data_IF_618638961483
#
_entry.id   IF_618638961483
#
_cell.length_a   1.000
_cell.length_b   1.000
_cell.length_c   1.000
_cell.angle_alpha   90.00
_cell.angle_beta   90.00
_cell.angle_gamma   90.00
#
_symmetry.space_group_name_H-M   'P 1'
#
loop_
_entity.id
_entity.type
_entity.pdbx_description
1 polymer ?
#
# COMPACT_ATOMS: atom_id res chain seq x y z
N UNK A 1 17.64 -11.05 -12.64
CA UNK A 1 17.47 -10.31 -14.72
C UNK A 1 16.13 -10.82 -15.26
N UNK A 2 15.20 -10.02 -15.77
CA UNK A 2 14.38 -10.41 -16.77
C UNK A 2 12.98 -10.20 -15.92
N UNK A 3 12.29 -9.61 -14.60
CA UNK A 3 11.45 -9.23 -14.32
C UNK A 3 11.51 -7.55 -13.88
N UNK A 4 10.67 -7.03 -14.33
CA UNK A 4 10.60 -5.80 -13.54
C UNK A 4 9.22 -4.88 -13.29
N UNK A 5 9.13 -4.05 -12.34
CA UNK A 5 8.17 -3.43 -11.58
C UNK A 5 7.89 -4.55 -10.16
N UNK A 6 8.35 -5.08 -9.93
CA UNK A 6 7.94 -6.03 -8.77
C UNK A 6 7.73 -5.16 -6.83
N UNK A 7 8.70 -4.11 -7.00
CA UNK A 7 8.87 -3.17 -5.66
C UNK A 7 7.82 -2.23 -6.22
N UNK A 8 7.53 -1.32 -7.06
CA UNK A 8 6.60 -1.56 -7.27
C UNK A 8 4.86 -1.62 -7.22
N UNK A 9 4.97 -3.24 -7.68
CA UNK A 9 3.79 -3.76 -7.14
C UNK A 9 3.92 -4.43 -5.99
N UNK A 10 4.41 -4.25 -5.07
CA UNK A 10 4.53 -4.60 -4.09
C UNK A 10 4.13 -3.48 -3.17
N UNK A 11 4.77 -2.21 -3.22
CA UNK A 11 3.93 -0.98 -3.03
C UNK A 11 2.77 -1.17 -2.68
N UNK A 12 1.87 -1.20 -4.00
CA UNK A 12 0.67 -1.15 -4.11
C UNK A 12 0.03 -2.50 -3.23
N UNK A 13 0.21 -3.67 -3.39
CA UNK A 13 -0.28 -4.42 -2.76
C UNK A 13 -0.05 -4.25 -0.75
N UNK A 14 0.99 -3.79 -0.41
CA UNK A 14 0.69 -3.34 0.91
C UNK A 14 -0.59 -2.06 1.43
N UNK A 15 -1.26 -2.14 0.26
CA UNK A 15 -2.38 -0.91 0.52
C UNK A 15 -3.86 -1.70 0.39
N UNK A 16 -3.88 -3.00 -0.01
CA UNK A 16 -4.77 -3.93 -0.32
C UNK A 16 -4.96 -4.72 1.61
N UNK A 17 -5.05 -4.34 2.79
CA UNK A 17 -5.41 -5.16 3.98
C UNK A 17 -4.12 -5.98 4.36
N UNK A 18 -4.88 -6.41 5.50
CA UNK A 18 -3.53 -6.80 6.25
C UNK A 18 -4.65 -7.93 7.35
N UNK A 19 -3.67 -8.95 7.54
CA UNK A 19 -5.18 -10.14 8.94
C UNK A 19 -5.82 -9.14 9.28
N UNK A 20 -5.58 -8.45 10.37
CA UNK A 20 -6.38 -7.61 11.02
C UNK A 20 -7.33 -6.12 10.33
N UNK A 21 -7.23 -6.20 9.32
CA UNK A 21 -7.52 -5.17 8.88
C UNK A 21 -7.77 -5.21 7.28
N UNK A 22 -8.34 -5.71 6.59
CA UNK A 22 -8.72 -6.80 5.50
C UNK A 22 -9.99 -5.85 4.79
N UNK A 23 -9.29 -4.49 5.00
CA UNK A 23 -9.68 -3.42 4.23
C UNK A 23 -8.52 -2.67 2.77
N UNK A 24 -9.33 -1.28 2.91
CA UNK A 24 -8.67 -0.30 2.05
C UNK A 24 -7.99 -0.02 3.04
N UNK A 25 -6.43 0.60 2.92
CA UNK A 25 -5.60 1.11 4.18
C UNK A 25 -5.74 2.41 4.75
N UNK A 26 -6.54 3.10 3.19
CA UNK A 26 -6.40 4.07 3.29
C UNK A 26 -7.58 5.02 4.26
N UNK A 27 -8.98 3.98 3.81
CA UNK A 27 -9.78 4.82 4.33
C UNK A 27 -10.10 5.24 5.63
N UNK A 28 -9.65 4.62 6.84
CA UNK A 28 -9.22 4.92 8.38
C UNK A 28 -8.47 5.98 8.70
N UNK A 29 -7.82 6.18 8.44
CA UNK A 29 -6.43 7.82 7.80
C UNK A 29 -6.72 8.70 7.27
N UNK A 30 -7.54 8.86 6.10
CA UNK A 30 -8.54 9.92 5.53
C UNK A 30 -9.81 10.25 6.52
N UNK A 31 -10.60 9.61 6.90
CA UNK A 31 -11.64 9.70 7.97
C UNK A 31 -11.12 10.43 8.96
N UNK A 32 -10.10 10.36 9.23
CA UNK A 32 -9.36 11.13 10.91
C UNK A 32 -8.42 12.20 10.15
N UNK A 33 -8.64 13.14 8.85
CA UNK A 33 -7.83 14.13 8.31
C UNK A 33 -6.50 14.04 8.38
N UNK A 34 -5.89 12.25 8.48
CA UNK A 34 -4.69 12.17 7.27
C UNK A 34 -4.12 12.27 5.89
N UNK A 35 -3.36 12.26 5.98
CA UNK A 35 -2.67 12.40 4.06
C UNK A 35 -1.78 11.39 4.73
N UNK A 36 -1.68 10.45 3.33
CA UNK A 36 -0.83 9.29 3.41
C UNK A 36 -0.44 8.91 1.35
N UNK A 37 1.15 8.43 2.10
CA UNK A 37 1.12 7.62 0.43
C UNK A 37 1.98 6.84 0.34
N UNK A 38 2.42 6.32 -0.60
CA UNK A 38 3.75 5.44 -0.76
C UNK A 38 4.90 5.84 -2.37
N UNK A 39 5.85 5.73 -2.33
CA UNK A 39 6.65 5.54 -3.19
C UNK A 39 7.80 4.93 -3.74
N UNK A 40 8.10 4.41 -4.90
CA UNK A 40 9.04 3.05 -5.18
C UNK A 40 9.80 3.67 -6.13
N UNK A 41 11.32 3.88 -5.49
CA UNK A 41 12.71 4.27 -6.31
C UNK A 41 13.08 3.14 -7.06
N UNK A 42 14.61 3.06 -7.21
CA UNK A 42 15.47 1.68 -7.79
C UNK A 42 15.92 1.71 -6.26
N UNK A 43 16.39 2.22 -5.35
CA UNK A 43 17.02 1.98 -4.14
C UNK A 43 15.96 2.03 -3.18
N UNK A 44 14.68 2.46 -2.99
CA UNK A 44 13.48 2.52 -1.77
C UNK A 44 12.28 2.56 -2.05
N UNK A 45 11.93 1.75 -1.81
CA UNK A 45 9.94 1.64 -1.19
C UNK A 45 9.73 2.12 -0.15
N UNK A 46 9.04 3.91 -0.16
CA UNK A 46 8.96 4.83 1.56
C UNK A 46 7.38 4.82 1.11
N UNK A 47 6.95 4.35 2.35
CA UNK A 47 5.04 4.51 2.74
C UNK A 47 5.44 6.03 3.98
N UNK A 48 4.33 6.77 4.03
CA UNK A 48 4.29 7.67 4.88
C UNK A 48 3.19 8.27 5.00
N UNK A 49 2.81 8.84 6.24
CA UNK A 49 1.31 9.51 7.33
C UNK A 49 1.75 10.54 7.54
N UNK A 50 0.89 12.06 7.49
CA UNK A 50 0.54 12.73 8.07
C UNK A 50 -0.58 13.11 8.61
N UNK A 51 -0.84 12.89 10.23
CA UNK A 51 -1.84 11.99 11.10
C UNK A 51 -2.01 13.16 12.33
N UNK A 52 -3.02 13.58 12.34
CA UNK A 52 -3.20 14.28 13.96
C UNK A 52 -2.31 13.30 15.20
N UNK A 53 -2.07 14.22 15.71
CA UNK A 53 -1.51 13.61 16.98
C UNK A 53 -2.52 13.15 17.95
N UNK A 54 -3.18 13.42 18.01
CA UNK A 54 -4.16 12.14 18.75
C UNK A 54 -4.91 10.74 18.27
N UNK A 55 -4.45 10.75 17.35
CA UNK A 55 -4.47 9.37 16.06
C UNK A 55 -3.56 8.85 16.24
N UNK A 56 -2.43 9.23 16.61
CA UNK A 56 -0.88 8.45 15.85
C UNK A 56 -1.56 6.93 16.71
N UNK A 57 -2.33 6.57 17.53
CA UNK A 57 -2.37 4.90 17.67
C UNK A 57 -2.63 3.99 16.68
N UNK A 58 -3.90 4.66 16.12
CA UNK A 58 -4.61 4.40 14.98
C UNK A 58 -3.57 4.16 13.78
N UNK A 59 -2.60 5.17 13.16
CA UNK A 59 -1.56 4.56 12.48
C UNK A 59 -0.80 3.63 12.98
N UNK A 60 -0.18 4.28 13.92
CA UNK A 60 0.73 3.06 14.28
C UNK A 60 0.33 1.63 14.27
N UNK A 61 -1.03 0.98 14.42
CA UNK A 61 -1.27 -0.10 14.64
C UNK A 61 -1.90 -0.93 13.04
N UNK A 62 -2.10 0.49 12.40
CA UNK A 62 -2.23 0.01 10.97
C UNK A 62 -0.79 -0.55 10.39
N UNK A 63 -0.22 0.70 10.42
CA UNK A 63 1.45 -0.24 10.30
C UNK A 63 2.16 -1.35 10.18
N UNK A 64 1.51 -1.66 12.03
CA UNK A 64 2.30 -2.42 12.33
C UNK A 64 1.22 -4.14 11.77
N UNK A 65 0.23 -3.55 11.69
CA UNK A 65 -0.65 -4.67 10.87
C UNK A 65 -0.11 -5.42 9.45
N UNK A 66 0.08 -3.94 8.59
CA UNK A 66 0.47 -3.73 7.03
C UNK A 66 1.74 -4.83 7.05
N UNK A 67 2.98 -4.02 7.81
CA UNK A 67 3.97 -4.79 8.10
C UNK A 67 4.49 -6.46 8.87
N UNK A 68 3.54 -6.88 10.04
CA UNK A 68 3.38 -7.98 10.12
C UNK A 68 2.80 -9.33 9.61
N UNK A 69 1.54 -8.79 8.86
CA UNK A 69 0.72 -9.49 8.65
C UNK A 69 -0.08 -9.02 7.29
N UNK A 70 0.50 -9.10 6.16
CA UNK A 70 0.26 -8.42 4.88
C UNK A 70 0.03 -10.03 4.65
N UNK A 71 0.75 -10.95 4.24
CA UNK A 71 0.34 -12.37 3.87
C UNK A 71 -0.90 -13.17 4.15
N UNK A 72 -1.54 -13.37 5.57
CA UNK A 72 -2.77 -13.73 5.55
C UNK A 72 -3.57 -13.36 4.39
N UNK A 73 -3.91 -11.73 4.47
CA UNK A 73 -4.81 -11.17 3.11
C UNK A 73 -4.45 -11.11 1.79
N UNK A 74 -3.50 -11.53 1.51
CA UNK A 74 -3.12 -11.88 0.12
C UNK A 74 -4.04 -12.89 -0.07
N UNK A 75 -4.71 -12.46 -1.58
CA UNK A 75 -5.72 -12.92 -2.49
C UNK A 75 -4.99 -12.77 -4.10
N UNK A 76 -5.45 -14.13 -5.19
CA UNK A 76 -4.83 -13.78 -6.28
C UNK A 76 -6.08 -12.76 -7.13
N UNK A 77 -6.88 -12.29 -6.48
CA UNK A 77 -8.08 -11.26 -6.62
C UNK A 77 -7.05 -10.19 -6.68
N UNK A 78 -6.67 -10.25 -5.60
CA UNK A 78 -6.20 -8.43 -4.96
C UNK A 78 -4.79 -8.52 -6.26
N UNK A 79 -4.31 -9.48 -6.07
CA UNK A 79 -2.97 -9.42 -6.80
C UNK A 79 -3.28 -9.38 -8.45
N UNK A 80 -4.03 -9.74 -8.92
CA UNK A 80 -4.42 -9.34 -10.41
C UNK A 80 -5.10 -8.05 -10.77
N UNK A 81 -5.81 -7.82 -9.60
CA UNK A 81 -6.33 -6.08 -9.72
C UNK A 81 -5.24 -5.19 -9.54
N UNK A 82 -4.47 -5.54 -8.35
CA UNK A 82 -3.20 -4.03 -8.71
C UNK A 82 -1.89 -4.56 -9.18
N UNK A 83 -1.99 -5.52 -10.25
CA UNK A 83 -0.72 -5.89 -11.76
C UNK A 83 -1.66 -4.84 -12.44
N UNK A 84 -2.99 -5.05 -12.86
CA UNK A 84 -3.81 -4.36 -13.99
C UNK A 84 -3.64 -2.53 -13.76
N UNK A 85 -3.70 -2.06 -12.43
CA UNK A 85 -3.51 -0.86 -12.24
C UNK A 85 -2.27 -0.38 -12.44
N UNK A 86 -1.00 -1.13 -11.84
CA UNK A 86 0.14 -1.10 -12.38
C UNK A 86 0.36 -0.76 -13.81
N UNK A 87 -0.08 -1.69 -14.52
CA UNK A 87 0.47 -1.67 -15.79
C UNK A 87 -0.62 -0.25 -16.54
N UNK A 88 -1.49 -0.29 -16.52
CA UNK A 88 -2.20 0.98 -16.64
C UNK A 88 -1.38 2.16 -16.09
N UNK A 89 -0.81 2.82 -15.11
CA UNK A 89 -0.09 3.46 -14.44
C UNK A 89 1.29 3.79 -15.33
N UNK A 90 1.86 2.62 -15.68
CA UNK A 90 3.38 2.04 -16.66
C UNK A 90 2.91 2.68 -18.20
N UNK A 91 1.83 2.73 -18.34
CA UNK A 91 1.10 3.34 -19.54
C UNK A 91 0.91 4.33 -20.01
N UNK A 92 0.26 5.64 -18.65
CA UNK A 92 0.28 6.83 -18.50
C UNK A 92 1.65 7.37 -18.69
N UNK A 93 2.81 6.47 -17.99
CA UNK A 93 3.86 7.21 -17.75
C UNK A 93 4.87 7.06 -19.34
N UNK A 94 4.64 6.50 -20.05
CA UNK A 94 4.70 6.41 -21.46
C UNK A 94 4.49 6.62 -22.31
N UNK A 95 3.15 7.12 -22.80
CA UNK A 95 2.73 8.25 -24.08
C UNK A 95 3.34 9.83 -23.05
#
# INVERSE_FOLDING_TARGET
>A
PGRTGFAHLFEHMMFQGSEHHDAEYFEPLQKVGASINGSTSPDRTNYWENVPSNYLELALWLEADRMGFLLPAMTQEKLDNQRDVVKNERRQNYE
#
